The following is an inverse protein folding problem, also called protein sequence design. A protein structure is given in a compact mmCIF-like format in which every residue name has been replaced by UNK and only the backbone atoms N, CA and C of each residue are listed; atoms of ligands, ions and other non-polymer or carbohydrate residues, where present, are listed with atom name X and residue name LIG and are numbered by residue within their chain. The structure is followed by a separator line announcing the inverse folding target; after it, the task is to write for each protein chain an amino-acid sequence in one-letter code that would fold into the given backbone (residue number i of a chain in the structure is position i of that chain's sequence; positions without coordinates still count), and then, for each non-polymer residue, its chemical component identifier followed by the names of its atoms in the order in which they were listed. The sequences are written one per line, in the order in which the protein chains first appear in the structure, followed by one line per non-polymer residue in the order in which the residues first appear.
data_IF_295030584752
#
_entry.id   IF_295030584752
#
_cell.length_a   1.000
_cell.length_b   1.000
_cell.length_c   1.000
_cell.angle_alpha   90.00
_cell.angle_beta   90.00
_cell.angle_gamma   90.00
#
_symmetry.space_group_name_H-M   'P 1'
#
loop_
_entity.id
_entity.type
_entity.pdbx_description
1 polymer ?
#
# COMPACT_ATOMS: atom_id res chain seq x y z
N UNK A 1 -20.04 0.17 28.93
CA UNK A 1 -20.46 0.09 27.19
C UNK A 1 -20.60 -1.73 27.46
N UNK A 2 -22.35 -1.53 27.41
CA UNK A 2 -22.74 -2.86 26.98
C UNK A 2 -22.65 -3.32 25.82
N UNK A 3 -22.53 -4.90 25.37
CA UNK A 3 -22.18 -5.83 24.70
C UNK A 3 -23.31 -5.16 23.32
N UNK A 4 -24.25 -4.55 23.44
CA UNK A 4 -25.19 -4.18 22.21
C UNK A 4 -24.56 -2.78 21.65
N UNK A 5 -23.90 -1.92 22.12
CA UNK A 5 -23.47 -0.53 21.95
C UNK A 5 -22.09 -1.22 20.95
N UNK A 6 -21.21 -2.14 22.16
CA UNK A 6 -20.04 -2.08 21.04
C UNK A 6 -20.23 -3.21 19.78
N UNK A 7 -21.50 -4.19 19.75
CA UNK A 7 -22.01 -4.54 18.45
C UNK A 7 -22.19 -3.97 17.68
N UNK A 8 -22.75 -2.78 17.24
CA UNK A 8 -22.75 -1.62 16.85
C UNK A 8 -21.73 -1.15 16.24
N UNK A 9 -21.18 -0.75 17.05
CA UNK A 9 -19.97 -0.02 16.43
C UNK A 9 -18.64 -0.80 15.90
N UNK A 10 -18.91 -2.15 16.20
CA UNK A 10 -18.03 -3.08 15.24
C UNK A 10 -18.63 -3.20 13.91
N UNK A 11 -19.74 -3.24 13.78
CA UNK A 11 -20.96 -3.44 12.53
C UNK A 11 -20.57 -1.76 11.79
N UNK A 12 -20.27 -0.70 11.91
CA UNK A 12 -20.10 0.26 12.06
C UNK A 12 -18.95 0.30 11.18
N UNK A 13 -17.93 -0.51 11.93
CA UNK A 13 -16.61 0.01 11.88
C UNK A 13 -16.36 -1.07 10.37
N UNK A 14 -17.14 -2.08 10.03
CA UNK A 14 -16.48 -3.08 9.26
C UNK A 14 -17.03 -2.26 7.80
N UNK A 15 -18.46 -1.74 7.76
CA UNK A 15 -18.78 -0.93 6.95
C UNK A 15 -17.70 0.11 6.58
N UNK A 16 -17.67 1.14 7.44
CA UNK A 16 -16.40 1.64 7.15
C UNK A 16 -15.00 1.32 6.59
N UNK A 17 -14.94 -0.13 7.08
CA UNK A 17 -13.49 -0.66 5.86
C UNK A 17 -14.09 -0.98 4.67
N UNK A 18 -15.17 -1.48 4.78
CA UNK A 18 -15.79 -1.93 3.13
C UNK A 18 -15.93 -0.68 1.98
N UNK A 19 -16.03 0.30 2.59
CA UNK A 19 -16.48 1.67 2.11
C UNK A 19 -15.28 2.58 1.32
N UNK A 20 -14.25 2.19 2.64
CA UNK A 20 -12.89 3.20 1.99
C UNK A 20 -11.67 2.34 1.58
N UNK A 21 -11.71 0.99 2.28
CA UNK A 21 -10.70 -0.18 1.71
C UNK A 21 -9.86 0.01 0.38
N UNK A 22 -8.98 0.57 -0.17
CA UNK A 22 -8.71 0.10 -1.96
C UNK A 22 -8.49 -1.53 -2.19
N UNK A 23 -8.11 -2.24 -1.02
CA UNK A 23 -7.52 -3.33 -1.40
C UNK A 23 -8.51 -4.28 -0.41
N UNK A 24 -8.70 -6.03 -0.72
CA UNK A 24 -9.36 -7.00 -0.23
C UNK A 24 -8.62 -8.09 0.30
N UNK A 25 -9.36 -8.49 1.43
CA UNK A 25 -9.04 -9.71 2.04
C UNK A 25 -8.37 -10.97 0.78
N UNK A 26 -7.58 -11.47 0.68
CA UNK A 26 -7.26 -12.71 -0.08
C UNK A 26 -6.44 -11.87 -1.88
N UNK A 27 -6.60 -10.50 -1.45
CA UNK A 27 -5.88 -9.64 -2.64
C UNK A 27 -4.41 -9.86 -3.01
N UNK A 28 -3.65 -10.24 -4.01
CA UNK A 28 -2.42 -10.26 -4.26
C UNK A 28 -2.35 -8.84 -4.27
N UNK A 29 -0.91 -8.32 -3.86
CA UNK A 29 -0.65 -6.95 -3.57
C UNK A 29 0.83 -7.02 -4.27
N UNK A 30 1.58 -6.10 -4.44
CA UNK A 30 2.89 -5.78 -4.30
C UNK A 30 2.65 -4.73 -2.82
N UNK A 31 4.16 -4.39 -2.24
CA UNK A 31 4.41 -4.08 -1.58
C UNK A 31 5.94 -3.58 -1.08
N UNK A 32 5.74 -2.11 -0.98
CA UNK A 32 6.63 -1.36 -0.73
C UNK A 32 7.51 -1.56 0.37
N UNK A 33 8.64 -2.07 0.70
CA UNK A 33 9.19 -1.68 2.12
C UNK A 33 10.70 -0.86 1.92
N UNK A 34 11.74 -0.43 3.05
CA UNK A 34 12.83 -0.40 3.18
C UNK A 34 13.54 -1.16 3.68
N UNK A 35 14.69 -1.12 3.57
CA UNK A 35 16.03 -1.49 4.27
C UNK A 35 17.05 -1.36 4.35
N UNK A 36 18.41 -1.50 5.22
CA UNK A 36 19.39 -1.03 5.07
C UNK A 36 20.58 -1.94 4.43
N UNK A 37 21.50 -1.50 3.51
CA UNK A 37 22.47 -1.64 2.90
C UNK A 37 23.60 -1.13 3.02
N UNK A 38 24.79 -1.49 3.42
CA UNK A 38 25.84 -0.69 3.54
C UNK A 38 25.68 0.79 4.27
N UNK A 39 24.95 0.66 5.38
CA UNK A 39 24.04 2.24 5.82
C UNK A 39 24.03 2.87 5.40
N UNK A 40 22.90 2.50 4.01
CA UNK A 40 21.89 2.94 3.07
C UNK A 40 20.59 2.88 2.83
N UNK A 41 19.97 3.37 3.42
CA UNK A 41 18.27 3.22 3.39
C UNK A 41 17.90 2.53 1.54
N UNK A 42 17.61 1.76 1.67
CA UNK A 42 17.29 1.39 0.07
C UNK A 42 15.77 1.14 -0.01
N UNK A 43 15.01 0.99 -1.06
CA UNK A 43 13.94 0.90 -1.66
C UNK A 43 13.86 -0.41 -2.28
N UNK A 44 12.86 -1.79 -1.62
CA UNK A 44 12.34 -2.90 -2.52
C UNK A 44 10.51 -3.18 -2.69
N UNK A 45 10.82 -4.16 -3.29
CA UNK A 45 9.08 -4.33 -3.62
C UNK A 45 9.22 -5.78 -3.68
N UNK A 46 7.97 -6.30 -2.73
CA UNK A 46 7.50 -7.68 -2.47
C UNK A 46 6.27 -7.91 -3.11
N UNK A 47 5.91 -9.02 -3.33
CA UNK A 47 4.44 -9.65 -3.27
C UNK A 47 3.91 -10.30 -2.22
N UNK A 48 2.98 -9.87 -2.09
CA UNK A 48 2.03 -10.83 -0.70
C UNK A 48 0.27 -10.40 -0.90
N UNK A 49 0.10 -11.20 -0.02
CA UNK A 49 -1.76 -11.40 0.30
C UNK A 49 -1.78 -10.17 0.92
N UNK A 50 -2.55 -9.33 0.97
CA UNK A 50 -3.96 -9.39 2.15
C UNK A 50 -4.46 -10.13 2.85
N UNK A 51 -3.86 -10.21 4.28
CA UNK A 51 -4.31 -11.03 4.72
C UNK A 51 -5.55 -10.66 6.06
N UNK A 52 -5.13 -9.33 5.98
CA UNK A 52 -6.34 -8.40 7.60
C UNK A 52 -6.42 -6.26 6.83
N UNK A 53 -7.39 -6.22 7.22
CA UNK A 53 -8.07 -4.88 6.87
C UNK A 53 -8.02 -4.09 8.35
N UNK A 54 -7.72 -3.11 8.63
CA UNK A 54 -8.09 -2.79 9.66
C UNK A 54 -7.72 -1.05 9.34
N UNK A 55 -8.24 -0.18 11.01
CA UNK A 55 -7.86 1.04 11.13
C UNK A 55 -6.99 1.90 12.41
N UNK A 56 -6.33 2.66 11.99
CA UNK A 56 -5.47 3.46 13.16
C UNK A 56 -5.55 4.48 13.24
N UNK A 57 -5.56 5.30 14.46
CA UNK A 57 -5.65 6.55 14.74
C UNK A 57 -4.45 7.27 14.39
N UNK A 58 -4.25 8.57 14.00
CA UNK A 58 -3.01 9.23 13.81
C UNK A 58 -3.23 10.75 13.94
N UNK A 59 -2.56 10.90 14.94
CA UNK A 59 -2.76 12.27 15.14
C UNK A 59 -1.80 13.18 14.65
N UNK A 60 -2.59 14.23 13.99
CA UNK A 60 -1.65 15.20 13.65
C UNK A 60 -1.68 16.59 14.12
N UNK A 61 -0.68 17.34 14.24
CA UNK A 61 -1.21 18.66 14.81
C UNK A 61 -0.50 19.75 13.55
N UNK A 62 -1.30 21.19 12.96
CA UNK A 62 -0.90 22.10 12.27
C UNK A 62 -0.86 23.31 12.73
N UNK A 63 -0.04 23.84 13.26
CA UNK A 63 -0.37 25.13 14.06
C UNK A 63 -0.70 24.80 15.34
N UNK A 64 -1.78 25.41 15.42
CA UNK A 64 -2.25 24.95 17.43
C UNK A 64 -3.51 24.52 16.60
N UNK A 65 -3.74 23.53 15.84
CA UNK A 65 -5.07 22.68 15.23
C UNK A 65 -4.59 21.64 15.26
N UNK A 66 -5.30 20.27 16.41
CA UNK A 66 -4.94 18.98 16.21
C UNK A 66 -6.46 18.40 15.55
N UNK A 67 -5.59 17.32 14.25
CA UNK A 67 -6.49 16.77 13.43
C UNK A 67 -6.58 15.15 14.00
N UNK A 68 -7.59 14.58 13.98
CA UNK A 68 -7.62 13.10 13.91
C UNK A 68 -7.99 13.07 12.95
N UNK A 69 -6.61 11.29 12.41
CA UNK A 69 -7.32 10.95 11.57
C UNK A 69 -7.44 9.13 11.38
N UNK A 70 -8.49 8.32 10.58
CA UNK A 70 -8.38 7.25 11.12
C UNK A 70 -8.16 6.36 9.49
N UNK A 71 -7.11 6.53 8.96
CA UNK A 71 -6.31 5.87 7.69
C UNK A 71 -6.49 4.14 8.02
N UNK A 72 -6.85 3.33 7.21
CA UNK A 72 -7.05 2.09 6.60
C UNK A 72 -5.29 1.76 6.64
N UNK A 73 -5.39 0.39 7.74
CA UNK A 73 -3.81 -0.32 7.69
C UNK A 73 -4.38 -1.55 6.52
N UNK A 74 -3.31 -1.99 6.49
CA UNK A 74 -3.23 -3.98 5.77
C UNK A 74 -2.02 -4.25 6.79
N UNK A 75 -2.94 -5.72 6.47
CA UNK A 75 -1.69 -6.99 7.63
C UNK A 75 -1.59 -7.33 5.94
N UNK A 76 -0.39 -7.78 5.56
CA UNK A 76 0.17 -8.35 4.28
C UNK A 76 1.20 -9.50 4.70
N UNK A 77 0.82 -10.16 4.07
CA UNK A 77 1.65 -12.11 4.40
C UNK A 77 2.36 -12.49 3.37
N UNK A 78 3.72 -12.25 3.14
CA UNK A 78 4.71 -12.78 2.28
C UNK A 78 6.10 -13.79 2.36
N UNK A 79 6.54 -13.83 1.48
CA UNK A 79 7.66 -14.84 1.57
C UNK A 79 8.64 -14.50 2.75
N UNK A 80 8.55 -13.18 3.34
CA UNK A 80 9.25 -13.15 4.84
C UNK A 80 9.05 -12.94 5.95
N UNK A 81 7.61 -13.22 6.43
CA UNK A 81 6.58 -13.25 7.27
C UNK A 81 5.11 -12.49 7.09
N UNK A 82 5.05 -11.72 8.51
CA UNK A 82 3.79 -10.67 8.19
C UNK A 82 4.18 -9.46 8.43
N UNK A 83 3.61 -8.66 7.47
CA UNK A 83 3.85 -6.85 7.89
C UNK A 83 2.62 -6.95 8.41
N UNK A 84 2.66 -5.89 9.91
CA UNK A 84 1.48 -5.16 10.10
C UNK A 84 1.41 -3.68 9.39
N UNK A 85 -0.09 -3.07 10.23
CA UNK A 85 -0.05 -1.88 9.79
C UNK A 85 0.66 -0.83 8.71
N UNK A 86 -0.01 -1.80 7.68
CA UNK A 86 1.14 -1.32 5.95
C UNK A 86 0.07 -0.16 5.89
N UNK A 87 0.78 1.21 5.28
CA UNK A 87 -0.26 2.11 4.52
C UNK A 87 -0.40 1.92 3.50
N UNK A 88 -2.05 2.21 2.68
CA UNK A 88 -2.58 1.73 1.77
C UNK A 88 -1.59 2.71 0.60
N UNK A 89 -0.89 3.62 0.80
CA UNK A 89 0.38 4.47 -0.18
C UNK A 89 1.26 3.24 -0.41
N UNK A 90 1.82 2.48 0.29
CA UNK A 90 2.98 1.53 0.14
C UNK A 90 2.64 -0.16 -0.63
N UNK A 91 1.10 0.04 -1.14
CA UNK A 91 0.51 -1.22 -1.55
C UNK A 91 0.02 -1.11 -2.88
N UNK A 92 0.06 -1.99 -3.65
CA UNK A 92 -0.78 -1.74 -5.02
C UNK A 92 -1.05 -3.29 -5.45
N UNK A 93 -2.01 -3.17 -6.55
CA UNK A 93 -2.19 -3.87 -7.05
C UNK A 93 -1.41 -4.53 -8.53
N UNK A 94 -1.29 -5.77 -8.29
CA UNK A 94 -0.20 -7.03 -9.21
C UNK A 94 -0.25 -6.11 -10.22
N UNK A 95 -1.44 -5.94 -10.84
CA UNK A 95 -2.01 -5.15 -12.37
C UNK A 95 -1.49 -4.17 -12.17
N UNK A 96 -1.59 -3.39 -11.41
CA UNK A 96 -1.11 -2.34 -11.88
C UNK A 96 0.39 -1.87 -11.94
N UNK A 97 1.40 -2.71 -10.96
CA UNK A 97 2.11 -2.44 -10.92
C UNK A 97 3.06 -2.95 -12.31
N UNK A 98 2.76 -4.02 -12.52
CA UNK A 98 2.72 -4.86 -14.38
C UNK A 98 2.53 -3.57 -14.87
N UNK A 99 1.47 -2.80 -14.91
CA UNK A 99 1.58 -1.87 -16.19
C UNK A 99 2.53 -0.97 -15.88
N UNK A 100 2.60 -0.35 -15.22
CA UNK A 100 3.53 0.28 -14.30
C UNK A 100 5.21 0.29 -15.15
N UNK A 101 5.53 -1.05 -15.05
CA UNK A 101 7.03 -1.13 -15.14
C UNK A 101 7.00 -1.50 -16.77
N UNK A 102 5.49 -2.39 -17.87
CA UNK A 102 5.47 -1.82 -19.12
C UNK A 102 5.49 -0.87 -19.78
N UNK A 103 4.67 0.38 -18.89
CA UNK A 103 5.10 1.55 -19.60
C UNK A 103 6.46 2.26 -19.37
N UNK A 104 7.17 1.69 -18.48
CA UNK A 104 8.54 2.45 -18.05
C UNK A 104 9.29 1.63 -19.23
N UNK A 105 9.60 0.42 -19.88
CA UNK A 105 10.25 0.14 -20.70
C UNK A 105 9.67 0.15 -22.01
N UNK A 106 8.46 0.84 -21.94
CA UNK A 106 8.18 1.31 -23.72
C UNK A 106 8.63 2.54 -23.49
N UNK A 107 8.62 3.06 -22.66
CA UNK A 107 9.24 5.02 -22.66
C UNK A 107 10.88 4.69 -23.25
N UNK A 108 11.57 3.74 -22.18
CA UNK A 108 13.17 3.64 -22.15
C UNK A 108 13.29 3.19 -23.22
N UNK A 109 12.66 2.51 -24.25
CA UNK A 109 12.96 1.84 -25.47
C UNK A 109 13.21 2.92 -26.61
N UNK A 110 11.54 3.76 -26.17
CA UNK A 110 11.56 5.08 -27.01
C UNK A 110 12.56 6.03 -27.00
N UNK A 111 12.93 6.09 -26.01
CA UNK A 111 14.66 6.71 -25.88
C UNK A 111 15.50 6.08 -26.23
N UNK A 112 15.44 4.82 -26.64
CA UNK A 112 17.14 4.13 -27.37
C UNK A 112 16.78 4.15 -28.53
N UNK A 113 15.17 4.53 -29.12
CA UNK A 113 14.86 4.23 -30.27
C UNK A 113 15.29 5.92 -31.13
N UNK A 114 15.15 6.67 -30.29
CA UNK A 114 15.51 7.92 -30.63
C UNK A 114 16.88 8.11 -31.00
N UNK A 115 17.54 7.64 -30.64
CA UNK A 115 19.13 8.11 -30.66
C UNK A 115 19.47 7.35 -31.95
N UNK A 116 20.09 8.56 -32.76
CA UNK A 116 20.64 7.72 -34.04
C UNK A 116 21.04 6.55 -34.75
N UNK A 117 20.50 6.40 -34.80
CA UNK A 117 20.03 5.31 -35.20
C UNK A 117 20.69 4.98 -36.73
N UNK A 118 20.05 5.07 -36.19
CA UNK A 118 20.05 4.64 -36.60
C UNK A 118 20.15 4.86 -37.72
N UNK A 119 20.56 4.38 -37.55
CA UNK A 119 20.59 3.93 -37.99
C UNK A 119 20.73 3.71 -38.84
N UNK A 120 20.43 3.49 -38.75
CA UNK A 120 20.34 3.00 -39.45
C UNK A 120 20.69 2.91 -40.80
#
# INVERSE_FOLDING_TARGET
MDNFDSLIFDGLLDRYIEEQAKFEKGQVVYMEYTYQYHNQTKLGVCVGIVTGIGVTKVERTIGNNKYIDYPIVYTVTHAKGISYNVSECKLGSVAEHILKERLKRASNNNEQNNEPVAND
#
